data_IF_232810624888
#
_entry.id   IF_232810624888
#
_cell.length_a   1.000
_cell.length_b   1.000
_cell.length_c   1.000
_cell.angle_alpha   90.00
_cell.angle_beta   90.00
_cell.angle_gamma   90.00
#
_symmetry.space_group_name_H-M   'P 1'
#
loop_
_entity.id
_entity.type
_entity.pdbx_description
1 polymer ?
#
# COMPACT_ATOMS: atom_id res chain seq x y z
N UNK A 1 -8.84 15.62 15.42
CA UNK A 1 -9.74 15.38 14.53
C UNK A 1 -9.31 14.66 13.36
N UNK A 2 -9.49 14.18 12.93
CA UNK A 2 -9.30 13.32 11.46
C UNK A 2 -9.74 13.72 10.39
N UNK A 3 -8.77 14.55 8.99
CA UNK A 3 -9.48 15.29 7.61
C UNK A 3 -9.56 14.06 6.86
N UNK A 4 -10.51 13.74 6.71
CA UNK A 4 -10.37 12.25 5.71
C UNK A 4 -10.81 12.68 4.29
N UNK A 5 -11.21 13.97 3.99
CA UNK A 5 -11.01 14.65 2.78
C UNK A 5 -9.49 15.50 2.11
N UNK A 6 -8.45 15.45 3.43
CA UNK A 6 -7.40 15.58 2.99
C UNK A 6 -6.74 15.01 1.77
N UNK A 7 -5.86 16.04 0.78
CA UNK A 7 -5.16 15.14 -0.05
C UNK A 7 -4.05 14.35 0.32
N UNK A 8 -3.98 12.85 -0.34
CA UNK A 8 -3.28 12.19 0.06
C UNK A 8 -2.13 11.99 -1.14
N UNK A 9 -0.80 11.92 -1.58
CA UNK A 9 0.15 11.99 -2.77
C UNK A 9 0.92 10.93 -2.81
N UNK A 10 0.54 10.00 -1.61
CA UNK A 10 1.53 8.72 -1.53
C UNK A 10 1.23 8.06 -0.36
N UNK A 11 0.77 6.43 -0.63
CA UNK A 11 0.63 5.38 0.51
C UNK A 11 1.85 4.78 1.28
N UNK A 12 1.87 4.20 2.29
CA UNK A 12 2.57 3.17 2.87
C UNK A 12 1.95 1.76 2.71
N UNK A 13 2.84 0.68 2.91
CA UNK A 13 2.04 -0.54 2.99
C UNK A 13 3.24 -0.94 4.03
N UNK A 14 2.97 -1.85 4.77
CA UNK A 14 3.84 -2.92 5.69
C UNK A 14 3.20 -4.28 5.45
N UNK A 15 4.21 -5.13 4.67
CA UNK A 15 4.35 -6.78 4.81
C UNK A 15 4.28 -7.50 5.75
N UNK A 16 4.40 -8.10 6.45
CA UNK A 16 4.97 -8.97 7.44
C UNK A 16 5.15 -10.11 6.70
N UNK A 17 6.78 -10.66 6.88
CA UNK A 17 6.97 -11.70 6.59
C UNK A 17 7.67 -12.21 4.61
N UNK A 18 8.22 -13.01 4.88
CA UNK A 18 8.94 -13.34 3.88
C UNK A 18 8.14 -13.81 2.18
N UNK A 19 6.87 -13.83 2.40
CA UNK A 19 6.02 -14.29 1.71
C UNK A 19 6.06 -13.73 0.10
N UNK A 20 6.96 -14.14 -0.80
CA UNK A 20 7.55 -13.90 -2.28
C UNK A 20 5.83 -13.90 -3.04
N UNK A 21 5.07 -15.14 -3.04
CA UNK A 21 4.04 -14.74 -3.81
C UNK A 21 3.20 -13.83 -3.41
N UNK A 22 2.52 -13.53 -2.10
CA UNK A 22 2.13 -12.25 -1.66
C UNK A 22 2.60 -10.98 -2.06
N UNK A 23 3.57 -11.02 -1.66
CA UNK A 23 4.41 -9.82 -2.32
C UNK A 23 4.31 -8.90 -3.14
N UNK A 24 4.82 -10.19 -4.08
CA UNK A 24 4.46 -10.00 -5.85
C UNK A 24 2.95 -9.76 -6.30
N UNK A 25 1.85 -9.88 -5.42
CA UNK A 25 0.55 -9.94 -5.67
C UNK A 25 0.23 -8.21 -5.69
N UNK A 26 0.74 -8.09 -4.32
CA UNK A 26 1.01 -6.54 -3.56
C UNK A 26 1.11 -5.88 -4.57
N UNK A 27 2.63 -6.14 -4.96
CA UNK A 27 3.33 -4.76 -6.02
C UNK A 27 2.76 -4.63 -7.21
N UNK A 28 2.22 -5.78 -7.57
CA UNK A 28 1.73 -5.94 -9.06
C UNK A 28 -0.08 -4.45 -9.02
N UNK A 29 -0.60 -5.35 -8.13
CA UNK A 29 -1.99 -4.26 -8.02
C UNK A 29 -1.68 -2.59 -7.63
N UNK A 30 -0.42 -2.60 -6.81
CA UNK A 30 -0.13 -1.35 -5.77
C UNK A 30 0.41 -0.80 -7.14
N UNK A 31 1.43 -1.27 -8.48
CA UNK A 31 1.82 -0.39 -9.38
C UNK A 31 0.27 -0.07 -10.01
N UNK A 32 -0.77 -0.47 -9.74
CA UNK A 32 -1.99 0.40 -10.79
C UNK A 32 -2.42 1.63 -10.19
N UNK A 33 -2.33 2.08 -9.19
CA UNK A 33 -2.42 3.39 -8.36
C UNK A 33 -0.81 4.13 -8.29
N UNK A 34 0.11 4.07 -8.89
CA UNK A 34 1.29 5.11 -8.81
C UNK A 34 2.76 4.30 -9.24
N UNK A 35 3.82 5.06 -8.79
CA UNK A 35 5.03 3.89 -9.12
C UNK A 35 5.15 3.47 -7.60
N UNK A 36 6.00 2.46 -7.39
CA UNK A 36 6.00 1.57 -6.16
C UNK A 36 7.53 1.66 -6.17
N UNK A 37 7.74 2.12 -4.57
CA UNK A 37 9.29 1.74 -4.00
C UNK A 37 9.44 0.36 -2.86
N UNK A 38 9.85 -0.95 -3.22
CA UNK A 38 10.30 -2.05 -1.74
C UNK A 38 10.85 -1.75 -1.37
N UNK A 39 11.13 -1.46 -0.29
CA UNK A 39 11.95 -1.79 1.37
C UNK A 39 12.07 -2.91 1.70
N UNK A 40 12.99 -3.48 2.33
CA UNK A 40 13.02 -4.36 3.41
C UNK A 40 12.99 -3.85 4.58
N UNK A 41 12.37 -4.67 5.78
CA UNK A 41 12.41 -4.30 6.57
C UNK A 41 12.76 -5.30 7.79
N UNK A 42 12.86 -5.39 8.78
CA UNK A 42 12.99 -6.52 9.44
C UNK A 42 12.66 -7.88 9.38
N UNK A 43 11.26 -7.42 9.52
CA UNK A 43 10.58 -8.62 9.74
C UNK A 43 9.66 -8.76 8.40
N UNK A 44 9.71 -7.90 7.20
CA UNK A 44 9.19 -8.19 6.19
C UNK A 44 9.54 -6.94 5.03
N UNK A 45 8.66 -6.56 4.44
CA UNK A 45 8.58 -5.48 3.61
C UNK A 45 7.63 -4.40 3.33
N UNK A 46 8.27 -2.93 3.12
CA UNK A 46 7.46 -1.68 3.67
C UNK A 46 7.63 -1.47 1.82
N UNK A 47 6.36 -1.13 1.44
CA UNK A 47 5.74 -0.59 0.31
C UNK A 47 5.23 0.81 0.08
N UNK A 48 6.06 1.28 -0.41
CA UNK A 48 6.03 3.38 -0.74
C UNK A 48 4.84 3.58 -2.16
N UNK A 49 3.44 3.80 -2.13
CA UNK A 49 3.32 3.71 -3.60
C UNK A 49 3.62 5.34 -4.20
N UNK A 50 3.78 6.12 -4.71
CA UNK A 50 3.83 7.30 -5.04
C UNK A 50 2.45 7.25 -6.09
N UNK A 51 1.51 7.79 -5.48
CA UNK A 51 0.25 8.00 -6.77
C UNK A 51 0.53 8.48 -7.91
N UNK A 52 -0.23 8.20 -8.86
CA UNK A 52 -0.33 8.77 -10.09
C UNK A 52 -1.14 10.07 -10.09
N UNK A 53 -2.27 9.97 -9.55
CA UNK A 53 -3.13 11.32 -9.14
C UNK A 53 -3.56 11.29 -7.39
N UNK A 54 -3.64 12.36 -7.03
CA UNK A 54 -3.70 12.81 -5.68
C UNK A 54 -5.13 11.61 -4.80
N UNK A 55 -5.39 11.20 -4.40
CA UNK A 55 -6.34 11.26 -3.12
C UNK A 55 -6.69 11.43 -2.11
N UNK A 56 -8.46 11.16 -1.53
CA UNK A 56 -8.28 11.71 -0.61
C UNK A 56 -7.69 10.70 0.64
N UNK A 57 -7.84 10.99 2.42
CA UNK A 57 -7.29 10.28 3.44
C UNK A 57 -7.95 8.77 3.21
N UNK A 58 -9.33 9.21 3.01
CA UNK A 58 -10.32 8.23 3.55
C UNK A 58 -10.16 7.17 2.08
N UNK A 59 -10.06 7.19 1.01
CA UNK A 59 -9.46 6.82 -0.37
C UNK A 59 -8.12 5.95 0.08
N UNK A 60 -7.07 7.04 0.52
CA UNK A 60 -6.06 5.88 0.86
C UNK A 60 -6.17 4.70 1.75
N UNK A 61 -7.23 5.11 2.82
CA UNK A 61 -7.17 4.02 3.72
C UNK A 61 -7.90 2.69 3.38
N UNK A 62 -8.75 2.77 2.37
CA UNK A 62 -9.49 1.82 1.51
C UNK A 62 -8.71 0.91 0.76
N UNK A 63 -7.86 1.84 0.11
CA UNK A 63 -6.49 0.95 -0.72
C UNK A 63 -5.50 0.09 -0.13
N UNK A 64 -5.07 0.75 1.18
CA UNK A 64 -4.03 0.47 2.18
C UNK A 64 -5.28 -0.92 2.52
N UNK A 65 -6.10 -0.88 2.63
CA UNK A 65 -6.65 -2.23 3.31
C UNK A 65 -6.98 -3.28 2.05
N UNK A 66 -7.28 -2.95 0.79
CA UNK A 66 -7.32 -3.65 -0.17
C UNK A 66 -5.87 -4.36 -0.52
N UNK A 67 -5.59 -3.82 -0.71
CA UNK A 67 -3.69 -4.42 -0.95
C UNK A 67 -3.07 -5.30 0.15
N UNK A 68 -3.35 -4.83 1.43
CA UNK A 68 -2.84 -5.69 2.36
C UNK A 68 -3.97 -6.71 2.94
N UNK A 69 -4.83 -6.63 3.15
CA UNK A 69 -5.91 -7.56 3.60
C UNK A 69 -6.08 -8.86 2.63
N UNK A 70 -5.50 -9.76 3.48
CA UNK A 70 -5.85 -11.55 2.60
C UNK A 70 -6.65 -12.05 3.77
N UNK A 71 -8.52 -12.48 2.88
CA UNK A 71 -9.02 -13.19 3.46
C UNK A 71 -8.83 -14.45 4.40
N UNK A 72 -7.77 -14.90 3.64
CA UNK A 72 -7.21 -16.34 3.61
C UNK A 72 -6.02 -16.30 4.67
N UNK A 73 -5.48 -14.96 5.60
CA UNK A 73 -4.90 -15.35 6.36
C UNK A 73 -5.24 -15.31 7.78
#
# INVERSE_FOLDING_TARGET
MIDVDRKVESIGIDIDGFDKPFLNKVQHNAAEYGNIQTTRSKNGHHIKIDLFIPTTLKNSLWIRFYLNDDPLR
#
